data_IF_379132663103
#
_entry.id   IF_379132663103
#
_cell.length_a   1.000
_cell.length_b   1.000
_cell.length_c   1.000
_cell.angle_alpha   90.00
_cell.angle_beta   90.00
_cell.angle_gamma   90.00
#
_symmetry.space_group_name_H-M   'P 1'
#
loop_
_entity.id
_entity.type
_entity.pdbx_description
1 polymer ?
#
# COMPACT_ATOMS: atom_id res chain seq x y z
N UNK A 1 -11.75 -67.65 -16.39
CA UNK A 1 -10.79 -66.82 -14.89
C UNK A 1 -10.13 -66.58 -16.09
N UNK A 2 -9.61 -65.20 -15.00
CA UNK A 2 -7.73 -63.90 -15.10
C UNK A 2 -7.77 -63.64 -16.21
N UNK A 3 -7.53 -62.00 -16.73
CA UNK A 3 -7.42 -61.43 -17.38
C UNK A 3 -7.38 -60.01 -17.55
N UNK A 4 -8.28 -59.15 -16.96
CA UNK A 4 -8.62 -57.98 -16.99
C UNK A 4 -8.95 -56.85 -16.25
N UNK A 5 -8.33 -56.94 -14.99
CA UNK A 5 -8.13 -55.89 -13.67
C UNK A 5 -6.56 -55.87 -13.31
N UNK A 6 -5.75 -54.79 -14.00
CA UNK A 6 -4.42 -55.07 -13.11
C UNK A 6 -3.92 -53.64 -14.27
N UNK A 7 -4.67 -53.29 -14.94
CA UNK A 7 -3.91 -51.90 -15.52
C UNK A 7 -4.77 -50.53 -15.01
N UNK A 8 -5.38 -50.72 -14.71
CA UNK A 8 -6.27 -49.56 -14.59
C UNK A 8 -5.74 -48.52 -12.93
N UNK A 9 -5.10 -49.70 -12.18
CA UNK A 9 -4.72 -49.60 -11.03
C UNK A 9 -3.36 -48.96 -11.10
N UNK A 10 -2.42 -49.09 -12.16
CA UNK A 10 -1.21 -47.96 -11.50
C UNK A 10 -1.33 -46.56 -12.77
N UNK A 11 -2.45 -46.36 -13.78
CA UNK A 11 -2.00 -44.93 -13.84
C UNK A 11 -2.61 -44.33 -13.17
N UNK A 12 -3.64 -43.98 -11.91
CA UNK A 12 -4.34 -43.25 -10.84
C UNK A 12 -3.41 -42.73 -9.96
N UNK A 13 -2.40 -43.44 -9.50
CA UNK A 13 -1.69 -42.98 -8.35
C UNK A 13 -0.56 -42.49 -8.96
N UNK A 14 -0.14 -42.11 -10.15
CA UNK A 14 0.94 -41.24 -10.24
C UNK A 14 0.22 -40.07 -10.42
N UNK A 15 -1.11 -39.66 -10.73
CA UNK A 15 -1.52 -38.57 -11.35
C UNK A 15 -2.49 -37.78 -9.85
N UNK A 16 -1.92 -37.83 -8.71
CA UNK A 16 -2.14 -37.57 -7.46
C UNK A 16 -1.41 -37.52 -6.53
N UNK A 17 -0.09 -37.17 -6.91
CA UNK A 17 1.02 -36.97 -6.19
C UNK A 17 2.01 -35.71 -6.66
N UNK A 18 1.52 -34.94 -8.01
CA UNK A 18 1.74 -33.30 -7.75
C UNK A 18 1.33 -32.64 -6.71
N UNK A 19 1.12 -33.32 -5.03
CA UNK A 19 1.18 -31.97 -4.24
C UNK A 19 2.11 -31.50 -5.35
N UNK A 20 1.75 -30.17 -5.33
CA UNK A 20 3.19 -28.82 -5.48
C UNK A 20 3.54 -29.10 -4.10
N UNK A 21 4.87 -29.19 -4.30
CA UNK A 21 5.94 -29.37 -3.27
C UNK A 21 6.27 -27.99 -3.06
N UNK A 22 5.85 -27.08 -2.31
CA UNK A 22 6.01 -25.98 -2.33
C UNK A 22 7.53 -25.79 -2.16
N UNK A 23 7.75 -24.67 -3.12
CA UNK A 23 9.38 -24.14 -3.28
C UNK A 23 9.97 -24.12 -1.98
N UNK A 24 10.89 -24.58 -1.56
CA UNK A 24 11.48 -24.55 -0.07
C UNK A 24 12.54 -23.52 -0.04
N UNK A 25 12.29 -22.47 0.51
CA UNK A 25 13.56 -21.56 1.09
C UNK A 25 14.48 -22.43 1.63
N UNK A 26 16.17 -21.74 1.12
CA UNK A 26 17.24 -22.65 1.51
C UNK A 26 16.89 -22.27 3.32
N UNK A 27 17.44 -23.51 3.89
CA UNK A 27 17.07 -23.17 5.44
C UNK A 27 18.28 -22.39 6.06
N UNK A 28 19.49 -21.99 5.45
CA UNK A 28 20.80 -21.05 6.38
C UNK A 28 20.15 -19.81 5.59
N UNK A 29 19.43 -19.45 4.51
CA UNK A 29 18.51 -17.96 3.97
C UNK A 29 17.80 -17.97 5.21
N UNK A 30 16.58 -18.70 5.35
CA UNK A 30 15.75 -18.39 6.60
C UNK A 30 16.52 -18.29 7.69
N UNK A 31 16.91 -19.24 8.28
CA UNK A 31 17.78 -19.12 9.50
C UNK A 31 18.62 -17.69 9.22
N UNK A 32 19.12 -17.21 8.36
CA UNK A 32 19.90 -15.90 8.35
C UNK A 32 18.88 -14.84 8.24
N UNK A 33 17.49 -14.71 7.83
CA UNK A 33 16.72 -13.95 7.89
C UNK A 33 16.42 -13.47 9.27
N UNK A 34 15.91 -14.53 10.27
CA UNK A 34 15.03 -14.67 11.25
C UNK A 34 16.05 -14.10 12.52
N UNK A 35 17.59 -14.62 11.96
CA UNK A 35 18.32 -14.16 13.49
C UNK A 35 18.32 -12.37 13.08
N UNK A 36 18.55 -11.96 11.63
CA UNK A 36 18.69 -10.95 11.21
C UNK A 36 17.40 -9.96 12.09
N UNK A 37 16.30 -10.41 11.62
CA UNK A 37 14.66 -9.96 12.31
C UNK A 37 15.03 -9.87 13.88
N UNK A 38 15.78 -11.03 14.63
CA UNK A 38 15.80 -10.86 16.02
C UNK A 38 16.59 -9.62 16.47
N UNK A 39 17.83 -9.41 15.73
CA UNK A 39 19.11 -8.65 15.62
C UNK A 39 19.03 -6.88 15.71
N UNK A 40 17.92 -6.99 15.24
CA UNK A 40 17.20 -5.89 14.51
C UNK A 40 15.75 -5.55 15.03
N UNK A 41 15.42 -5.84 16.16
CA UNK A 41 14.61 -6.12 17.40
C UNK A 41 13.17 -5.72 16.67
N UNK A 42 13.24 -6.79 15.05
CA UNK A 42 11.99 -6.88 14.38
C UNK A 42 10.21 -7.14 15.41
N UNK A 43 9.26 -6.69 15.29
CA UNK A 43 8.12 -7.02 16.06
C UNK A 43 7.69 -8.34 15.03
N UNK A 44 7.76 -8.16 13.62
CA UNK A 44 7.62 -9.66 13.16
C UNK A 44 8.77 -9.81 11.48
N UNK A 45 8.39 -11.06 10.99
CA UNK A 45 8.98 -11.31 9.52
C UNK A 45 7.64 -12.17 9.31
N UNK A 46 7.47 -11.36 7.80
CA UNK A 46 6.38 -12.20 6.99
C UNK A 46 7.39 -12.58 5.93
N UNK A 47 6.90 -14.31 5.55
CA UNK A 47 7.61 -14.61 3.87
C UNK A 47 6.86 -15.07 3.04
N UNK A 48 6.63 -14.51 2.36
CA UNK A 48 5.32 -15.22 0.94
C UNK A 48 6.51 -15.86 -0.17
N UNK A 49 6.52 -16.40 -0.59
CA UNK A 49 7.07 -17.30 -1.69
C UNK A 49 6.29 -17.89 -3.07
N UNK A 50 6.04 -17.91 -4.01
CA UNK A 50 5.01 -18.34 -4.96
C UNK A 50 4.09 -17.58 -4.55
N UNK A 51 3.83 -16.57 -4.12
CA UNK A 51 2.65 -16.29 -3.91
C UNK A 51 1.41 -16.49 -2.62
N UNK A 52 2.02 -17.56 -1.84
CA UNK A 52 1.63 -17.99 -0.98
C UNK A 52 2.37 -17.98 0.69
N UNK A 53 1.40 -17.61 1.18
CA UNK A 53 2.37 -17.15 2.56
C UNK A 53 3.37 -18.82 2.86
N UNK A 54 4.45 -18.15 3.28
CA UNK A 54 5.08 -19.35 3.83
C UNK A 54 5.51 -19.54 4.72
N UNK A 55 6.07 -18.76 6.06
CA UNK A 55 6.31 -18.25 7.31
C UNK A 55 5.64 -16.94 7.65
N UNK A 56 5.25 -16.83 8.93
CA UNK A 56 5.38 -15.71 10.33
C UNK A 56 5.81 -15.94 10.86
N UNK A 57 7.46 -15.01 11.71
CA UNK A 57 7.65 -15.06 12.98
C UNK A 57 7.41 -13.88 13.68
N UNK A 58 6.77 -13.82 14.96
CA UNK A 58 6.39 -12.76 15.75
C UNK A 58 7.25 -12.63 16.91
N UNK A 59 8.23 -11.42 17.32
CA UNK A 59 9.27 -11.51 18.21
C UNK A 59 8.77 -10.52 19.10
N UNK A 60 8.49 -11.61 20.80
CA UNK A 60 8.68 -11.29 21.73
C UNK A 60 6.10 -10.29 22.45
N UNK A 61 5.79 -10.34 20.93
CA UNK A 61 4.32 -10.69 21.43
C UNK A 61 3.50 -11.50 20.68
N UNK A 62 2.32 -11.29 20.94
CA UNK A 62 1.30 -12.25 20.13
C UNK A 62 0.99 -11.27 18.87
N UNK A 63 0.72 -12.12 17.63
CA UNK A 63 0.27 -10.98 16.78
C UNK A 63 -0.40 -10.20 16.94
N UNK A 64 -0.22 -8.77 16.33
CA UNK A 64 -1.24 -7.47 16.28
C UNK A 64 -1.14 -6.57 15.22
N UNK A 65 -2.17 -5.03 15.17
CA UNK A 65 -1.62 -4.58 14.01
C UNK A 65 0.04 -3.67 14.36
N UNK A 66 0.16 -3.49 13.66
CA UNK A 66 1.46 -2.78 13.62
C UNK A 66 1.28 -1.47 12.80
N UNK A 67 1.77 0.29 12.96
CA UNK A 67 2.08 0.76 12.28
C UNK A 67 2.21 0.67 11.04
N UNK A 68 1.98 1.15 9.71
CA UNK A 68 3.14 0.94 8.92
C UNK A 68 4.03 2.01 8.19
N UNK A 69 3.91 2.97 9.06
CA UNK A 69 4.38 4.22 9.04
C UNK A 69 4.60 4.80 7.67
N UNK A 70 6.27 5.64 7.02
CA UNK A 70 5.96 5.49 5.26
C UNK A 70 5.35 4.60 4.77
N UNK A 71 5.15 3.36 4.98
CA UNK A 71 4.92 2.54 3.84
C UNK A 71 3.21 2.54 3.75
N UNK A 72 2.60 2.93 4.35
CA UNK A 72 1.40 3.71 4.03
C UNK A 72 1.10 4.39 3.17
N UNK A 73 1.95 5.49 2.41
CA UNK A 73 2.04 5.83 1.11
C UNK A 73 1.72 5.10 0.00
N UNK A 74 2.41 3.74 -0.41
CA UNK A 74 2.19 3.18 -1.35
C UNK A 74 0.73 2.67 -1.55
N UNK A 75 0.18 2.43 -0.68
CA UNK A 75 -1.30 2.20 -0.20
C UNK A 75 -1.94 3.03 -0.66
N UNK A 76 -1.33 4.34 -0.19
CA UNK A 76 -2.06 6.05 -1.12
C UNK A 76 -2.18 5.62 -2.39
N UNK A 77 -0.96 5.28 -3.07
CA UNK A 77 -0.74 5.35 -4.08
C UNK A 77 -1.71 4.30 -4.75
N UNK A 78 -2.09 2.78 -4.14
CA UNK A 78 -2.77 2.20 -4.90
C UNK A 78 -4.42 2.41 -5.02
N UNK A 79 -4.81 3.52 -4.07
CA UNK A 79 -5.94 4.12 -3.79
C UNK A 79 -6.30 4.95 -5.32
N UNK A 80 -5.09 5.53 -5.77
CA UNK A 80 -5.22 6.58 -6.72
C UNK A 80 -4.91 5.67 -8.44
N UNK A 81 -4.40 4.43 -8.30
CA UNK A 81 -4.48 3.58 -9.09
C UNK A 81 -5.38 2.95 -9.44
N UNK A 82 -6.61 2.81 -8.42
CA UNK A 82 -7.84 2.47 -8.20
C UNK A 82 -8.90 3.13 -8.74
N UNK A 83 -8.81 4.27 -8.49
CA UNK A 83 -9.52 5.45 -9.03
C UNK A 83 -9.38 5.77 -10.21
N UNK A 84 -8.35 5.16 -11.02
CA UNK A 84 -7.99 5.47 -12.57
C UNK A 84 -8.70 4.27 -13.01
N UNK A 85 -8.78 2.77 -12.52
CA UNK A 85 -9.46 1.91 -13.31
C UNK A 85 -10.60 1.82 -12.81
N UNK A 86 -11.20 2.77 -11.94
CA UNK A 86 -12.58 3.18 -12.04
C UNK A 86 -13.07 3.95 -12.81
N UNK A 87 -12.16 4.46 -13.45
CA UNK A 87 -12.33 5.88 -14.34
C UNK A 87 -12.76 6.81 -13.31
N UNK A 88 -13.05 6.90 -12.11
CA UNK A 88 -13.39 8.37 -10.75
C UNK A 88 -12.00 8.93 -11.21
N UNK A 89 -11.17 9.05 -11.73
CA UNK A 89 -10.20 10.30 -12.35
C UNK A 89 -9.33 9.64 -13.40
N UNK A 90 -8.96 10.60 -14.47
CA UNK A 90 -8.41 10.30 -15.46
C UNK A 90 -7.21 9.90 -16.15
N UNK A 91 -6.05 10.52 -15.21
CA UNK A 91 -4.94 9.74 -15.28
C UNK A 91 -3.85 10.32 -13.78
N UNK A 92 -2.50 10.15 -13.57
CA UNK A 92 -2.12 11.04 -12.43
C UNK A 92 -1.41 11.92 -12.64
N UNK A 93 -1.35 12.18 -14.42
CA UNK A 93 -0.95 13.46 -15.14
C UNK A 93 -2.00 14.73 -15.04
N UNK A 94 -3.10 14.27 -14.26
CA UNK A 94 -4.40 14.99 -14.12
C UNK A 94 -3.75 15.78 -13.05
N UNK A 95 -4.61 17.55 -13.27
CA UNK A 95 -4.20 18.81 -12.62
C UNK A 95 -4.39 18.61 -11.09
N UNK A 96 -4.09 18.72 -10.20
CA UNK A 96 -4.59 18.81 -8.83
C UNK A 96 -6.25 19.90 -8.55
N UNK A 97 -5.66 21.25 -9.44
CA UNK A 97 -6.88 21.90 -9.29
C UNK A 97 -8.24 21.37 -9.55
N UNK A 98 -8.39 20.13 -10.64
CA UNK A 98 -9.43 19.77 -10.88
C UNK A 98 -10.63 18.86 -9.55
N UNK A 99 -9.31 19.01 -8.59
CA UNK A 99 -10.43 19.09 -7.02
C UNK A 99 -9.80 20.03 -6.03
N UNK A 100 -8.99 20.91 -6.05
CA UNK A 100 -8.96 21.83 -5.45
C UNK A 100 -8.61 22.99 -6.30
N UNK A 101 -9.94 23.60 -6.44
CA UNK A 101 -9.96 24.98 -7.62
C UNK A 101 -9.22 25.80 -6.95
N UNK A 102 -8.83 26.22 -5.92
CA UNK A 102 -8.41 27.03 -4.93
C UNK A 102 -6.86 27.21 -5.64
N UNK A 103 -6.53 26.25 -6.49
CA UNK A 103 -4.84 26.12 -7.14
C UNK A 103 -4.96 26.38 -7.96
N UNK A 104 -5.96 26.53 -9.20
CA UNK A 104 -6.17 27.20 -10.37
C UNK A 104 -5.32 28.40 -10.22
N UNK A 105 -4.24 28.39 -9.98
CA UNK A 105 -3.66 30.27 -9.97
C UNK A 105 -1.55 29.47 -9.95
N UNK A 106 -0.53 31.07 -10.19
CA UNK A 106 0.01 30.60 -9.86
C UNK A 106 1.40 29.64 -10.13
N UNK A 107 2.17 29.09 -9.27
CA UNK A 107 3.14 28.25 -9.76
C UNK A 107 1.92 26.36 -9.74
N UNK A 108 0.82 26.48 -8.71
CA UNK A 108 0.25 25.19 -7.62
C UNK A 108 -0.43 24.63 -8.75
N UNK A 109 -1.03 25.31 -9.75
CA UNK A 109 -1.79 24.72 -11.01
C UNK A 109 -0.75 24.13 -12.15
N UNK A 110 0.47 23.67 -12.26
CA UNK A 110 1.42 22.86 -12.55
C UNK A 110 1.41 21.57 -11.70
N UNK A 111 0.69 21.43 -10.75
CA UNK A 111 1.15 20.16 -9.67
C UNK A 111 -0.29 19.49 -10.08
N UNK A 112 0.33 18.25 -10.54
CA UNK A 112 -0.15 17.28 -10.86
C UNK A 112 -0.26 15.74 -9.61
N UNK A 113 -1.43 15.12 -9.73
CA UNK A 113 -1.68 13.81 -9.17
C UNK A 113 0.04 12.79 -8.99
N UNK A 114 0.53 12.67 -9.98
CA UNK A 114 1.79 12.45 -10.19
C UNK A 114 3.07 13.10 -8.83
N UNK A 115 2.98 14.47 -9.84
CA UNK A 115 3.68 15.47 -8.53
C UNK A 115 3.66 14.89 -6.73
N UNK A 116 2.29 14.84 -6.20
CA UNK A 116 2.26 14.59 -5.08
C UNK A 116 2.89 12.75 -4.55
N UNK A 117 2.46 12.18 -5.74
CA UNK A 117 3.01 10.32 -5.28
C UNK A 117 4.34 10.41 -5.49
N UNK A 118 5.20 10.96 -6.60
CA UNK A 118 6.41 10.93 -6.47
C UNK A 118 7.37 11.85 -5.95
N UNK A 119 6.77 13.04 -4.86
CA UNK A 119 7.47 13.66 -4.20
C UNK A 119 7.96 14.63 -4.69
N UNK A 120 7.85 15.28 -6.05
CA UNK A 120 8.74 16.54 -7.10
C UNK A 120 7.41 17.70 -6.94
N UNK A 121 6.44 18.04 -6.28
CA UNK A 121 5.31 18.96 -6.24
C UNK A 121 5.86 20.04 -6.04
N UNK A 122 6.65 20.74 -5.08
CA UNK A 122 7.42 21.95 -5.19
C UNK A 122 6.78 22.22 -3.90
N UNK A 123 6.06 22.11 -3.55
CA UNK A 123 4.97 22.86 -1.66
C UNK A 123 6.12 22.05 -0.58
N UNK A 124 6.29 23.75 0.18
CA UNK A 124 7.30 24.22 1.41
C UNK A 124 7.08 23.19 1.47
N UNK A 125 8.61 22.51 2.10
CA UNK A 125 8.73 20.97 3.29
C UNK A 125 10.11 21.95 4.30
N UNK A 126 9.76 21.22 5.52
CA UNK A 126 10.48 21.60 6.37
C UNK A 126 11.29 20.07 7.35
N UNK A 127 12.93 20.25 7.59
CA UNK A 127 13.06 19.05 8.05
C UNK A 127 12.29 18.04 9.12
N UNK A 128 11.44 18.15 9.87
CA UNK A 128 10.70 17.77 10.71
C UNK A 128 9.62 17.96 10.18
N UNK A 129 8.45 17.62 9.11
CA UNK A 129 7.49 18.00 8.94
C UNK A 129 6.43 17.61 9.76
N UNK A 130 6.87 16.81 10.56
CA UNK A 130 5.25 16.35 11.75
C UNK A 130 5.15 17.62 12.60
N UNK A 131 6.08 17.82 12.72
CA UNK A 131 6.12 19.11 13.90
C UNK A 131 4.71 20.22 13.68
N UNK A 132 4.76 20.25 12.09
CA UNK A 132 3.51 21.16 11.59
C UNK A 132 2.30 20.27 11.37
N UNK A 133 2.42 19.28 11.02
CA UNK A 133 1.28 18.37 10.74
C UNK A 133 0.95 17.94 12.10
N UNK A 134 1.43 17.12 12.95
CA UNK A 134 0.21 16.87 14.04
C UNK A 134 -0.15 17.78 14.78
N UNK A 135 0.13 19.00 14.94
CA UNK A 135 -0.74 19.84 15.56
C UNK A 135 -2.10 20.29 14.75
N UNK A 136 -2.12 20.24 13.69
CA UNK A 136 -2.54 20.62 12.87
C UNK A 136 -4.57 20.00 12.95
N UNK A 137 -5.29 20.61 13.03
CA UNK A 137 -6.59 19.52 13.00
C UNK A 137 -6.95 19.17 11.81
N UNK A 138 -6.66 19.90 10.63
CA UNK A 138 -7.27 19.66 9.25
C UNK A 138 -5.36 19.33 8.58
N UNK A 139 -5.02 18.10 8.37
CA UNK A 139 -4.16 17.77 7.48
C UNK A 139 -4.13 18.09 6.12
N UNK A 140 -5.26 18.07 5.75
CA UNK A 140 -5.95 18.27 3.87
C UNK A 140 -5.60 19.57 3.76
N UNK A 141 -6.23 20.59 4.57
CA UNK A 141 -6.14 21.92 4.86
C UNK A 141 -4.84 23.03 4.65
N UNK A 142 -4.09 22.35 6.10
CA UNK A 142 -2.89 22.27 5.55
C UNK A 142 -1.62 22.58 4.70
N UNK A 143 -2.29 21.17 4.09
CA UNK A 143 -1.38 21.22 3.10
C UNK A 143 -2.23 22.31 1.87
N UNK A 144 -2.96 22.35 1.83
CA UNK A 144 -3.91 23.11 0.53
C UNK A 144 -3.07 24.62 0.75
N UNK A 145 -2.95 24.97 2.11
CA UNK A 145 -2.57 26.62 2.66
C UNK A 145 -0.99 26.40 2.29
N UNK A 146 -0.43 25.58 2.02
CA UNK A 146 0.95 25.58 2.13
C UNK A 146 1.66 26.61 0.67
N UNK A 147 2.70 27.19 0.72
CA UNK A 147 3.37 27.57 -0.24
C UNK A 147 4.17 26.71 -1.58
N UNK A 148 4.50 27.21 -2.55
CA UNK A 148 5.35 26.59 -3.70
C UNK A 148 6.52 27.07 -3.44
N UNK A 149 7.87 26.77 -3.05
CA UNK A 149 9.24 27.10 -3.08
C UNK A 149 10.19 26.42 -3.88
N UNK A 150 9.90 25.50 -4.98
CA UNK A 150 10.29 24.52 -6.14
C UNK A 150 9.12 24.84 -7.17
N UNK A 151 9.82 24.91 -8.06
CA UNK A 151 9.19 24.21 -9.43
C UNK A 151 8.64 23.36 -9.88
N UNK A 152 7.22 22.89 -9.98
CA UNK A 152 6.77 21.86 -9.93
C UNK A 152 7.38 20.46 -11.01
N UNK A 153 8.03 19.53 -10.70
CA UNK A 153 8.37 18.19 -11.49
C UNK A 153 9.79 18.54 -11.50
N UNK A 154 10.22 19.74 -10.88
CA UNK A 154 11.81 20.00 -11.24
C UNK A 154 12.95 19.43 -9.85
N UNK A 155 12.52 19.01 -8.75
CA UNK A 155 13.10 18.61 -7.15
C UNK A 155 12.19 17.59 -6.91
N UNK A 156 13.27 16.55 -6.51
CA UNK A 156 12.72 15.40 -5.64
C UNK A 156 12.67 16.42 -4.03
N UNK A 157 11.58 16.27 -3.32
CA UNK A 157 11.91 16.69 -1.65
C UNK A 157 10.45 15.67 -1.12
N UNK A 158 11.01 14.60 -0.21
CA UNK A 158 10.04 14.12 0.73
C UNK A 158 9.46 14.65 1.56
N UNK A 159 8.24 14.76 1.05
CA UNK A 159 6.90 15.56 1.64
C UNK A 159 5.68 15.01 2.04
N UNK A 160 5.44 15.03 3.50
CA UNK A 160 4.37 13.93 4.15
C UNK A 160 3.03 15.02 4.07
N UNK A 161 3.69 16.47 4.23
CA UNK A 161 2.39 17.56 3.76
C UNK A 161 1.62 17.33 2.36
N UNK A 162 2.62 17.39 1.45
CA UNK A 162 2.06 17.25 0.17
C UNK A 162 1.15 16.21 0.16
N UNK A 163 1.78 14.76 0.95
CA UNK A 163 0.71 13.81 0.35
C UNK A 163 -0.84 13.45 1.24
N UNK A 164 -0.90 14.26 2.29
CA UNK A 164 -2.09 14.13 2.45
C UNK A 164 -3.49 14.62 1.94
N UNK A 165 -3.07 15.62 0.66
CA UNK A 165 -3.70 16.22 -0.53
C UNK A 165 -4.02 14.67 -0.86
N UNK A 166 -3.39 13.61 -1.05
CA UNK A 166 -4.14 12.59 -1.72
C UNK A 166 -5.28 11.72 -0.96
N UNK A 167 -5.65 12.11 0.47
CA UNK A 167 -6.82 11.30 1.09
C UNK A 167 -8.42 12.25 0.58
N UNK A 168 -7.54 13.86 0.28
CA UNK A 168 -9.07 14.23 -0.30
C UNK A 168 -8.97 14.36 -1.66
N UNK A 169 -8.56 13.79 -2.59
CA UNK A 169 -8.56 14.01 -3.96
C UNK A 169 -9.01 12.31 -3.92
N UNK A 170 -8.98 11.22 -3.15
CA UNK A 170 -9.94 9.95 -3.16
C UNK A 170 -11.18 10.29 -2.46
N UNK A 171 -11.27 11.16 -1.51
CA UNK A 171 -12.67 11.84 -1.00
C UNK A 171 -13.22 12.04 -2.00
N UNK A 172 -12.98 13.29 -2.70
CA UNK A 172 -13.73 14.00 -3.91
C UNK A 172 -13.88 13.07 -4.85
N UNK A 173 -13.32 12.25 -5.31
CA UNK A 173 -13.13 11.76 -6.54
C UNK A 173 -14.22 10.14 -6.38
N UNK A 174 -13.78 9.73 -5.27
CA UNK A 174 -14.76 8.30 -5.16
C UNK A 174 -16.50 9.01 -4.31
N UNK A 175 -16.28 9.96 -3.82
CA UNK A 175 -17.33 10.24 -2.27
C UNK A 175 -17.72 9.58 -1.41
N UNK A 176 -16.15 8.79 -1.29
CA UNK A 176 -16.27 8.08 0.03
C UNK A 176 -14.92 8.28 0.69
N UNK A 177 -14.68 8.54 2.09
CA UNK A 177 -13.53 8.33 2.56
C UNK A 177 -12.37 7.72 2.44
N UNK A 178 -10.94 7.88 2.49
CA UNK A 178 -9.93 7.13 1.71
C UNK A 178 -9.86 5.52 2.00
N UNK A 179 -9.71 5.45 3.37
CA UNK A 179 -10.21 4.41 4.41
C UNK A 179 -10.61 3.41 4.08
N UNK A 180 -12.39 3.95 3.74
CA UNK A 180 -13.42 3.18 3.12
C UNK A 180 -13.32 2.63 1.58
N UNK A 181 -12.88 3.66 1.18
CA UNK A 181 -12.33 3.37 -0.63
C UNK A 181 -11.58 2.07 -0.65
N UNK A 182 -10.37 1.97 0.41
CA UNK A 182 -9.27 1.28 -0.06
C UNK A 182 -10.41 0.13 0.50
N UNK A 183 -11.29 0.20 1.62
CA UNK A 183 -11.46 -1.19 2.39
C UNK A 183 -12.15 -1.86 1.35
N UNK A 184 -13.45 -1.14 0.73
CA UNK A 184 -14.28 -1.96 -0.15
C UNK A 184 -13.51 -2.23 -1.42
N UNK A 185 -12.73 -1.51 -1.74
CA UNK A 185 -12.26 -1.73 -3.56
C UNK A 185 -10.90 -2.79 -3.25
N UNK A 186 -10.22 -2.89 -2.49
CA UNK A 186 -9.02 -3.65 -2.06
C UNK A 186 -8.64 -4.28 -1.08
N UNK A 187 -9.08 -4.12 0.25
CA UNK A 187 -8.90 -4.78 1.60
C UNK A 187 -9.74 -5.88 1.81
N UNK A 188 -11.18 -5.70 1.03
CA UNK A 188 -11.67 -6.64 1.10
C UNK A 188 -11.87 -7.53 -0.05
N UNK A 189 -11.54 -7.70 -0.88
CA UNK A 189 -11.14 -8.82 -2.12
C UNK A 189 -10.01 -9.26 -1.44
N UNK A 190 -9.24 -8.77 -0.75
CA UNK A 190 -7.65 -9.52 -0.72
C UNK A 190 -8.16 -10.06 0.90
N UNK A 191 -9.39 -10.32 1.29
CA UNK A 191 -9.70 -10.50 2.83
C UNK A 191 -8.68 -10.17 3.82
N UNK A 192 -8.77 -8.62 3.93
CA UNK A 192 -7.98 -7.50 4.90
C UNK A 192 -8.46 -7.15 5.68
N UNK A 193 -9.59 -7.76 7.16
CA UNK A 193 -10.32 -7.82 7.80
C UNK A 193 -9.84 -6.86 9.10
N UNK A 194 -8.37 -6.78 9.85
CA UNK A 194 -7.95 -6.26 10.99
C UNK A 194 -7.21 -5.65 10.76
N UNK A 195 -7.87 -4.55 10.11
CA UNK A 195 -6.89 -3.07 10.11
C UNK A 195 -7.11 -1.65 11.06
N UNK A 196 -6.88 -0.63 11.13
CA UNK A 196 -6.95 0.83 11.11
C UNK A 196 -6.64 1.50 10.56
N UNK A 197 -7.18 3.38 10.59
CA UNK A 197 -6.16 4.35 10.04
C UNK A 197 -6.39 5.33 11.08
N UNK A 198 -5.07 5.90 11.21
CA UNK A 198 -5.28 7.21 12.47
C UNK A 198 -5.59 8.44 11.53
N UNK A 199 -6.80 9.07 11.79
CA UNK A 199 -7.78 9.95 11.50
C UNK A 199 -6.98 11.54 12.02
N UNK A 200 -6.82 12.62 11.24
CA UNK A 200 -7.13 13.93 12.24
C UNK A 200 -8.53 14.36 12.64
N UNK A 201 -8.85 15.67 12.80
CA UNK A 201 -9.94 16.14 13.71
C UNK A 201 -10.94 15.95 13.23
N UNK A 202 -10.94 16.57 11.90
CA UNK A 202 -11.49 16.78 10.46
C UNK A 202 -12.05 15.30 9.94
N UNK A 203 -11.30 14.47 10.45
CA UNK A 203 -11.92 12.74 10.28
C UNK A 203 -11.22 12.36 8.85
N UNK A 204 -10.36 13.19 8.28
CA UNK A 204 -9.53 13.10 7.24
C UNK A 204 -8.45 11.71 7.52
N UNK A 205 -8.15 10.48 6.75
CA UNK A 205 -7.12 9.76 6.99
C UNK A 205 -5.85 9.59 6.87
N UNK A 206 -4.67 9.93 7.96
CA UNK A 206 -3.78 10.50 7.80
C UNK A 206 -2.10 9.80 6.73
N UNK A 207 -2.50 9.93 5.64
CA UNK A 207 -2.01 9.34 3.93
C UNK A 207 -0.60 9.23 4.25
N UNK A 208 0.30 10.13 4.95
CA UNK A 208 1.54 10.17 5.25
C UNK A 208 1.74 8.80 6.23
N UNK A 209 0.97 8.34 6.97
CA UNK A 209 1.94 7.11 7.79
C UNK A 209 0.75 6.47 8.59
N UNK A 210 -0.49 6.49 8.47
CA UNK A 210 -1.61 5.95 9.64
C UNK A 210 -2.30 4.61 9.31
N UNK A 211 -1.89 4.03 9.00
CA UNK A 211 -2.56 2.48 8.10
C UNK A 211 -1.68 2.02 9.09
N UNK A 212 -2.58 1.25 10.07
CA UNK A 212 -2.45 0.05 10.73
C UNK A 212 -3.09 -1.34 10.03
N UNK A 213 -2.00 -2.34 10.58
CA UNK A 213 -2.43 -3.91 9.65
C UNK A 213 -1.72 -5.17 10.14
N UNK A 214 -2.01 -6.42 10.50
CA UNK A 214 -1.58 -7.16 10.86
C UNK A 214 -0.34 -7.46 9.67
N UNK A 215 1.00 -7.76 10.04
CA UNK A 215 1.71 -8.14 9.17
C UNK A 215 1.88 -8.63 7.94
N UNK A 216 0.92 -9.78 8.42
CA UNK A 216 0.86 -11.11 7.29
C UNK A 216 -0.12 -10.46 6.11
N UNK A 217 -1.03 -9.32 6.64
CA UNK A 217 -2.09 -8.91 5.42
C UNK A 217 -1.54 -7.63 4.54
N UNK A 218 0.18 -6.65 5.37
CA UNK A 218 0.96 -5.84 4.62
C UNK A 218 1.75 -6.72 3.68
N UNK A 219 2.23 -7.72 3.98
CA UNK A 219 2.62 -8.77 3.10
C UNK A 219 1.39 -9.08 1.84
N UNK A 220 0.00 -9.27 1.95
CA UNK A 220 -0.68 -9.56 0.79
C UNK A 220 -0.79 -8.31 -0.10
N UNK A 221 -0.30 -7.11 0.38
CA UNK A 221 -0.36 -5.96 -0.33
C UNK A 221 0.75 -5.87 -1.03
N UNK A 222 2.05 -6.04 -0.60
CA UNK A 222 2.89 -6.26 -1.24
C UNK A 222 2.62 -7.66 -2.46
N UNK A 223 2.80 -8.50 -2.05
CA UNK A 223 2.05 -9.85 -3.20
C UNK A 223 1.22 -9.21 -4.52
N UNK A 224 0.40 -8.40 -4.30
CA UNK A 224 -0.08 -7.39 -5.28
C UNK A 224 0.64 -6.68 -6.40
N UNK A 225 1.46 -6.23 -5.55
CA UNK A 225 2.16 -5.57 -6.90
C UNK A 225 3.09 -6.21 -7.22
N UNK A 226 3.73 -7.48 -6.69
CA UNK A 226 4.14 -8.82 -7.80
C UNK A 226 3.39 -9.43 -8.27
N UNK A 227 2.38 -9.78 -8.14
CA UNK A 227 1.31 -10.38 -8.89
C UNK A 227 0.72 -9.24 -10.45
N UNK A 228 0.86 -8.23 -10.00
CA UNK A 228 0.78 -7.23 -11.59
C UNK A 228 1.57 -7.36 -12.83
N UNK A 229 3.06 -7.44 -12.07
CA UNK A 229 4.32 -7.20 -12.52
C UNK A 229 4.56 -8.19 -13.64
N UNK A 230 3.90 -9.75 -13.19
CA UNK A 230 4.07 -10.93 -13.92
C UNK A 230 2.87 -11.27 -15.33
N UNK A 231 1.86 -10.39 -15.19
CA UNK A 231 1.20 -10.29 -15.92
C UNK A 231 0.09 -11.01 -15.99
N UNK A 232 -0.13 -11.60 -14.83
CA UNK A 232 -1.93 -12.66 -14.71
C UNK A 232 -2.71 -11.85 -13.86
N UNK A 233 -3.40 -11.30 -14.31
CA UNK A 233 -5.12 -11.01 -13.66
C UNK A 233 -5.39 -11.73 -12.64
N UNK A 234 -5.43 -11.82 -11.73
CA UNK A 234 -6.51 -12.68 -10.48
C UNK A 234 -8.14 -12.26 -11.10
N UNK A 235 -8.34 -13.41 -11.98
CA UNK A 235 -10.00 -13.22 -11.84
C UNK A 235 -10.83 -13.71 -10.82
#
# INVERSE_FOLDING_TARGET
MIKLILFISFFLTNFCVEILAQKKLDSKVLDTLIKHAELTQSDALVIFLEGKLYSEYYFGKEPKRIEAMSSTKSIVNLAIGKLITDSLIKSIDQPIYDFYPEWKQGQKKEITIRHLMNHTSGVQNIPLTTVEIYPSPDFVKLALAAEITDKPGTKFSYNNKAMNLLAGIVKIASRKRMDNYLAEKIFAPLGIEDYDWTLDDEGNPHAMAGFQVLPKDLAKLGQLFVQKVNGKESS
#
